data_IF_872693983962
#
_entry.id   IF_872693983962
#
_cell.length_a   1.000
_cell.length_b   1.000
_cell.length_c   1.000
_cell.angle_alpha   90.00
_cell.angle_beta   90.00
_cell.angle_gamma   90.00
#
_symmetry.space_group_name_H-M   'P 1'
#
loop_
_entity.id
_entity.type
_entity.pdbx_description
1 polymer ?
#
# COMPACT_ATOMS: atom_id res chain seq x y z
N UNK A 1 0.91 16.78 8.08
CA UNK A 1 1.49 17.97 6.93
C UNK A 1 2.57 17.82 6.03
N UNK A 2 3.35 16.48 6.14
CA UNK A 2 4.44 16.56 5.11
C UNK A 2 3.93 15.56 4.11
N UNK A 3 3.04 14.75 4.08
CA UNK A 3 2.67 14.43 2.58
C UNK A 3 1.80 15.34 1.71
N UNK A 4 1.10 16.33 2.64
CA UNK A 4 0.16 17.14 1.65
C UNK A 4 0.81 18.46 1.63
N UNK A 5 2.17 18.85 1.76
CA UNK A 5 3.26 19.35 1.32
C UNK A 5 4.11 18.97 -0.01
N UNK A 6 3.65 17.61 0.31
CA UNK A 6 4.49 16.91 -1.26
C UNK A 6 3.75 17.02 -2.23
N UNK A 7 2.44 16.65 -2.15
CA UNK A 7 1.71 16.87 -3.12
C UNK A 7 1.13 17.74 -3.09
N UNK A 8 0.86 18.85 -2.72
CA UNK A 8 1.22 20.44 -3.12
C UNK A 8 2.28 20.70 -4.04
N UNK A 9 3.58 20.71 -3.64
CA UNK A 9 4.65 20.63 -4.32
C UNK A 9 5.22 19.80 -5.97
N UNK A 10 4.24 18.93 -5.99
CA UNK A 10 4.47 17.83 -6.77
C UNK A 10 3.09 18.84 -7.83
N UNK A 11 1.75 18.73 -7.64
CA UNK A 11 1.33 19.39 -8.62
C UNK A 11 1.54 21.17 -8.97
N UNK A 12 2.31 21.51 -8.05
CA UNK A 12 2.71 22.87 -8.64
C UNK A 12 3.80 22.40 -9.96
N UNK A 13 4.78 21.47 -9.82
CA UNK A 13 5.75 20.80 -10.78
C UNK A 13 5.22 20.52 -11.72
N UNK A 14 3.38 20.12 -11.81
CA UNK A 14 3.78 19.48 -12.73
C UNK A 14 3.23 17.90 -12.99
N UNK A 15 3.44 17.68 -11.59
CA UNK A 15 3.40 15.82 -11.72
C UNK A 15 2.37 15.21 -11.91
N UNK A 16 2.19 14.43 -12.94
CA UNK A 16 0.56 14.10 -13.02
C UNK A 16 0.25 12.67 -12.27
N UNK A 17 1.15 11.71 -12.11
CA UNK A 17 1.24 10.51 -11.29
C UNK A 17 1.87 10.60 -9.94
N UNK A 18 1.27 10.55 -8.54
CA UNK A 18 1.94 10.04 -7.59
C UNK A 18 1.81 8.42 -7.03
N UNK A 19 2.84 7.97 -6.03
CA UNK A 19 2.66 6.47 -6.14
C UNK A 19 2.79 6.91 -4.16
N UNK A 20 1.96 6.22 -3.28
CA UNK A 20 2.63 6.26 -1.80
C UNK A 20 2.58 4.88 -1.05
N UNK A 21 3.25 4.73 -0.44
CA UNK A 21 3.19 3.90 0.08
C UNK A 21 2.16 3.51 1.71
N UNK A 22 1.30 2.98 2.05
CA UNK A 22 0.09 2.24 2.98
C UNK A 22 0.63 1.23 3.82
N UNK A 23 -0.31 1.09 4.33
CA UNK A 23 -0.26 -0.20 4.97
C UNK A 23 -0.86 -1.25 4.88
N UNK A 24 -1.31 -2.41 4.81
CA UNK A 24 -2.69 -3.15 4.68
C UNK A 24 -3.19 -3.87 6.31
N UNK A 25 -2.37 -3.52 7.32
CA UNK A 25 -3.54 -3.79 8.60
C UNK A 25 -3.98 -2.49 9.28
N UNK A 26 -4.01 -1.72 8.28
CA UNK A 26 -5.11 -0.24 8.99
C UNK A 26 -6.44 -0.19 8.92
N UNK A 27 -7.13 -1.54 8.34
CA UNK A 27 -8.71 -1.73 8.18
C UNK A 27 -8.82 -2.00 9.35
N UNK A 28 -10.53 -1.46 9.96
CA UNK A 28 -11.39 -2.19 10.65
C UNK A 28 -11.85 -3.01 10.88
N UNK A 29 -11.79 -3.74 11.90
CA UNK A 29 -11.76 -4.94 12.43
C UNK A 29 -13.57 -5.47 11.57
N UNK A 30 -13.28 -6.54 10.97
CA UNK A 30 -14.60 -7.15 10.28
C UNK A 30 -14.33 -9.00 9.73
N UNK A 31 -15.16 -9.66 9.41
CA UNK A 31 -14.75 -10.75 9.36
C UNK A 31 -14.93 -10.83 8.07
N UNK A 32 -13.82 -12.01 7.49
CA UNK A 32 -13.59 -12.39 6.12
C UNK A 32 -12.28 -11.30 5.44
N UNK A 33 -11.88 -11.48 4.62
CA UNK A 33 -10.77 -10.69 3.29
C UNK A 33 -11.44 -9.37 3.45
N UNK A 34 -9.89 -8.42 3.93
CA UNK A 34 -9.85 -7.33 3.68
C UNK A 34 -10.23 -6.52 1.84
N UNK A 35 -10.40 -6.03 1.36
CA UNK A 35 -10.52 -5.98 -0.06
C UNK A 35 -10.39 -3.75 -0.22
N UNK A 36 -9.88 -3.04 -0.71
CA UNK A 36 -9.72 -2.10 -0.79
C UNK A 36 -10.40 -0.69 -0.25
N UNK A 37 -11.98 -0.76 -0.42
CA UNK A 37 -13.22 -0.12 -0.23
C UNK A 37 -13.25 -0.45 1.18
N UNK A 38 -12.94 -1.58 2.20
CA UNK A 38 -13.21 -1.53 3.25
C UNK A 38 -12.74 -0.57 4.18
N UNK A 39 -13.54 0.24 5.47
CA UNK A 39 -12.75 1.18 6.11
C UNK A 39 -11.52 1.28 6.84
N UNK A 40 -11.10 2.08 7.09
CA UNK A 40 -9.85 2.17 7.72
C UNK A 40 -10.32 2.25 9.26
N UNK A 41 -9.22 1.37 10.68
CA UNK A 41 -10.14 1.64 11.48
C UNK A 41 -9.45 2.63 12.49
N UNK A 42 -10.34 3.67 11.85
CA UNK A 42 -10.58 5.48 12.36
C UNK A 42 -10.72 5.47 13.64
N UNK A 43 -11.22 4.90 14.38
CA UNK A 43 -11.69 4.04 15.89
C UNK A 43 -11.13 3.07 16.48
N UNK A 44 -9.94 3.08 16.10
CA UNK A 44 -8.85 1.91 17.38
C UNK A 44 -8.64 3.05 18.36
N UNK A 45 -8.12 1.96 19.66
CA UNK A 45 -7.55 2.50 20.64
C UNK A 45 -6.42 2.85 20.59
N UNK A 46 -5.43 3.57 20.83
CA UNK A 46 -4.06 3.74 21.22
C UNK A 46 -3.26 2.74 21.45
N UNK A 47 -2.02 2.68 20.78
CA UNK A 47 -1.33 3.61 19.79
C UNK A 47 -1.99 3.19 18.49
N UNK A 48 -2.45 2.60 18.46
CA UNK A 48 -2.93 2.04 16.73
C UNK A 48 -3.59 3.58 16.44
N UNK A 49 -4.21 4.04 16.85
CA UNK A 49 -5.06 5.31 16.24
C UNK A 49 -4.75 6.44 15.91
N UNK A 50 -3.25 6.74 16.17
CA UNK A 50 -2.18 7.97 16.19
C UNK A 50 -1.76 7.52 14.50
N UNK A 51 -1.49 6.12 14.62
CA UNK A 51 -1.06 5.35 13.17
C UNK A 51 -2.14 5.29 11.89
N UNK A 52 -3.44 4.78 12.49
CA UNK A 52 -4.78 4.86 11.38
C UNK A 52 -4.54 5.94 10.85
N UNK A 53 -4.95 7.17 11.65
CA UNK A 53 -5.63 8.46 11.74
C UNK A 53 -3.76 8.71 10.60
N UNK A 54 -2.77 8.90 10.98
CA UNK A 54 -1.69 9.24 10.10
C UNK A 54 -2.02 9.06 8.75
N UNK A 55 -2.03 7.65 8.78
CA UNK A 55 -2.02 6.48 6.91
C UNK A 55 -3.53 7.33 6.40
N UNK A 56 -4.33 7.44 7.00
CA UNK A 56 -6.01 7.89 6.32
C UNK A 56 -5.31 9.55 5.75
N UNK A 57 -5.00 10.31 6.77
CA UNK A 57 -4.52 11.72 6.16
C UNK A 57 -4.28 11.24 4.95
N UNK A 58 -2.74 10.51 5.09
CA UNK A 58 -1.93 10.48 4.04
C UNK A 58 -2.51 10.09 2.77
N UNK A 59 -3.42 9.40 2.95
CA UNK A 59 -3.92 8.29 1.44
C UNK A 59 -5.12 9.72 0.91
N UNK A 60 -5.83 10.11 2.14
CA UNK A 60 -6.84 11.18 1.58
C UNK A 60 -5.55 12.26 0.48
N UNK A 61 -4.49 12.49 1.15
CA UNK A 61 -4.18 13.63 0.31
C UNK A 61 -3.78 13.25 -1.15
N UNK A 62 -3.25 11.56 -0.68
CA UNK A 62 -2.87 11.72 -2.51
C UNK A 62 -4.06 11.15 -3.20
N UNK A 63 -4.85 10.39 -2.67
CA UNK A 63 -6.32 10.15 -3.43
C UNK A 63 -6.99 11.16 -4.29
N UNK A 64 -7.02 12.58 -3.05
CA UNK A 64 -7.86 13.35 -3.44
C UNK A 64 -7.37 14.57 -4.13
N UNK A 65 -6.16 14.93 -4.32
CA UNK A 65 -5.87 15.88 -5.62
C UNK A 65 -6.25 16.15 -7.02
N UNK A 66 -7.10 17.14 -6.83
CA UNK A 66 -7.58 17.03 -8.44
C UNK A 66 -6.36 17.57 -9.35
N UNK A 67 -6.26 17.19 -10.01
CA UNK A 67 -5.62 16.59 -11.38
C UNK A 67 -4.07 15.90 -11.82
N UNK A 68 -4.53 15.06 -10.61
CA UNK A 68 -3.25 14.57 -10.45
C UNK A 68 -3.91 12.84 -9.62
N UNK A 69 -3.45 11.54 -10.85
CA UNK A 69 -3.76 10.40 -10.41
C UNK A 69 -2.95 9.53 -9.09
N UNK A 70 -3.48 9.87 -7.91
CA UNK A 70 -3.17 9.48 -6.78
C UNK A 70 -2.95 7.41 -6.69
N UNK A 71 -1.76 6.76 -6.81
CA UNK A 71 -2.02 5.43 -6.04
C UNK A 71 -1.36 5.01 -4.44
N UNK A 72 -2.10 4.78 -3.88
CA UNK A 72 -1.60 4.39 -2.93
C UNK A 72 -1.46 2.43 -2.59
N UNK A 73 -0.63 1.95 -2.48
CA UNK A 73 0.19 0.36 -2.06
C UNK A 73 -0.13 0.48 -0.48
N UNK A 74 -1.24 -0.56 -0.32
CA UNK A 74 -1.47 -0.96 1.07
C UNK A 74 -0.34 -2.13 0.85
N UNK A 75 0.87 -2.07 2.08
CA UNK A 75 1.62 -3.01 2.23
C UNK A 75 1.54 -4.22 3.35
N UNK A 76 1.71 -5.57 2.72
CA UNK A 76 1.56 -6.36 3.99
C UNK A 76 3.07 -5.72 5.06
N UNK A 77 3.31 -7.00 5.93
CA UNK A 77 4.69 -7.27 6.52
C UNK A 77 6.14 -6.63 5.57
N UNK A 78 6.82 -6.35 5.78
CA UNK A 78 8.12 -6.76 4.71
C UNK A 78 9.00 -8.03 5.00
N UNK A 79 9.36 -8.41 4.18
CA UNK A 79 10.36 -9.97 4.99
C UNK A 79 11.23 -9.78 3.31
N UNK A 80 12.62 -10.30 3.65
CA UNK A 80 13.77 -10.59 2.45
C UNK A 80 14.70 -9.50 3.14
N UNK A 81 15.31 -9.86 1.98
CA UNK A 81 17.12 -9.23 1.81
C UNK A 81 16.90 -7.81 1.66
N UNK A 82 17.62 -7.39 3.12
CA UNK A 82 17.94 -5.83 3.27
C UNK A 82 16.71 -5.25 4.28
N UNK A 83 15.76 -6.45 4.73
CA UNK A 83 14.48 -5.88 6.05
C UNK A 83 15.20 -6.45 7.46
N UNK A 84 16.07 -6.73 6.92
CA UNK A 84 16.81 -7.60 8.79
C UNK A 84 15.39 -8.50 8.95
N UNK A 85 14.36 -9.12 8.43
CA UNK A 85 13.29 -9.90 9.06
C UNK A 85 13.31 -10.86 7.82
N UNK A 86 13.31 -11.79 7.85
CA UNK A 86 13.34 -13.02 7.32
C UNK A 86 11.89 -13.64 7.07
N UNK A 87 11.23 -13.66 7.75
CA UNK A 87 9.57 -14.08 8.42
C UNK A 87 9.16 -13.32 9.11
N UNK A 88 8.45 -12.47 8.89
CA UNK A 88 7.78 -11.51 9.97
C UNK A 88 6.47 -11.94 11.03
N UNK A 89 6.05 -11.33 12.06
CA UNK A 89 5.21 -12.21 12.91
C UNK A 89 4.01 -12.52 12.41
N UNK A 90 3.21 -11.55 11.76
CA UNK A 90 2.27 -12.05 10.75
C UNK A 90 2.54 -12.39 9.50
N UNK A 91 2.49 -13.87 9.17
CA UNK A 91 2.68 -14.54 7.89
C UNK A 91 1.59 -14.35 7.09
N UNK A 92 0.78 -14.34 7.71
CA UNK A 92 -0.63 -14.32 6.46
C UNK A 92 -1.17 -12.94 5.97
N UNK A 93 -0.11 -11.68 6.18
CA UNK A 93 -0.43 -10.58 6.08
C UNK A 93 1.12 -10.11 5.64
N UNK A 94 1.84 -10.89 4.74
CA UNK A 94 3.59 -10.52 4.68
C UNK A 94 3.23 -10.02 2.95
N UNK A 95 4.72 -9.31 2.71
CA UNK A 95 5.16 -9.22 0.85
C UNK A 95 6.72 -9.09 1.28
N UNK A 96 6.83 -9.86 0.72
CA UNK A 96 8.79 -9.99 -0.22
C UNK A 96 8.69 -8.53 -0.51
N UNK A 97 9.95 -7.84 -0.22
CA UNK A 97 10.42 -6.81 -0.53
C UNK A 97 10.36 -6.55 -1.93
N UNK A 98 11.24 -7.89 -2.75
CA UNK A 98 11.03 -7.62 -4.35
C UNK A 98 9.80 -7.56 -5.27
N UNK A 99 8.79 -7.98 -4.54
CA UNK A 99 7.82 -8.25 -5.24
C UNK A 99 6.56 -6.94 -4.59
N UNK A 100 7.16 -6.88 -3.37
CA UNK A 100 6.61 -4.99 -3.02
C UNK A 100 6.94 -3.75 -4.12
N UNK A 101 8.48 -4.05 -4.22
CA UNK A 101 9.20 -3.34 -5.06
C UNK A 101 8.78 -3.15 -6.58
N UNK A 102 8.21 -4.38 -6.99
CA UNK A 102 7.59 -4.45 -8.36
C UNK A 102 6.19 -3.82 -8.46
N UNK A 103 5.88 -4.08 -7.32
CA UNK A 103 4.31 -3.27 -7.45
C UNK A 103 4.77 -1.63 -7.13
N UNK A 104 5.03 -0.94 -6.80
CA UNK A 104 5.68 0.26 -6.91
C UNK A 104 5.90 0.59 -8.63
N UNK A 105 7.06 -0.44 -9.06
CA UNK A 105 7.29 0.41 -10.44
C UNK A 105 6.52 -0.01 -11.59
N UNK A 106 5.44 -1.08 -11.38
CA UNK A 106 4.55 -1.81 -11.94
C UNK A 106 3.58 -0.05 -12.26
N UNK A 107 3.25 0.09 -10.66
CA UNK A 107 2.28 1.34 -10.63
C UNK A 107 2.71 2.90 -11.49
N UNK A 108 3.81 2.82 -11.69
CA UNK A 108 4.61 4.36 -12.51
C UNK A 108 3.34 4.23 -13.91
N UNK A 109 2.85 3.05 -14.18
CA UNK A 109 2.13 3.02 -15.69
C UNK A 109 1.15 2.55 -15.42
N UNK A 110 0.71 1.96 -14.55
CA UNK A 110 -0.44 1.10 -14.71
C UNK A 110 -1.12 1.41 -13.45
N UNK A 111 -2.43 1.17 -13.67
CA UNK A 111 -3.70 1.42 -12.83
C UNK A 111 -4.48 2.59 -12.61
N UNK A 112 -5.27 2.63 -12.27
CA UNK A 112 -6.16 4.01 -11.91
C UNK A 112 -5.87 4.75 -10.61
N UNK A 113 -6.16 5.70 -10.25
CA UNK A 113 -6.29 6.14 -9.27
C UNK A 113 -6.88 5.64 -7.96
N UNK A 114 -6.75 5.16 -6.82
CA UNK A 114 -7.20 4.42 -6.11
C UNK A 114 -6.20 3.67 -4.79
N UNK A 115 -6.66 2.82 -3.71
CA UNK A 115 -5.68 1.75 -3.09
C UNK A 115 -5.48 0.74 -3.76
N UNK A 116 -4.46 -0.37 -3.16
CA UNK A 116 -4.10 -1.48 -4.09
C UNK A 116 -3.54 -2.29 -2.54
N UNK A 117 -4.29 -3.29 -2.64
CA UNK A 117 -3.78 -4.01 -1.41
C UNK A 117 -2.27 -5.03 -1.96
N UNK A 118 -1.10 -4.97 -1.27
CA UNK A 118 0.09 -5.79 -1.64
C UNK A 118 0.15 -6.69 -1.12
N UNK A 119 -0.03 -7.70 -0.95
CA UNK A 119 0.41 -8.75 0.23
C UNK A 119 0.38 -10.34 -0.57
N UNK A 120 1.27 -10.91 -0.25
CA UNK A 120 1.60 -12.37 -1.12
C UNK A 120 0.24 -13.10 -0.84
N UNK A 121 -0.64 -13.22 0.25
CA UNK A 121 -1.73 -14.10 0.58
C UNK A 121 -2.77 -13.53 0.22
N UNK A 122 -4.12 -13.66 -0.08
CA UNK A 122 -5.21 -13.37 0.34
C UNK A 122 -5.88 -13.88 1.50
N UNK A 123 -5.44 -14.07 2.35
CA UNK A 123 -5.45 -14.91 3.60
C UNK A 123 -6.59 -13.49 4.63
N UNK A 124 -5.64 -12.26 4.49
CA UNK A 124 -6.20 -11.69 5.26
C UNK A 124 -6.94 -10.29 4.61
N UNK A 125 -5.45 -10.16 3.92
CA UNK A 125 -6.55 -8.76 2.72
C UNK A 125 -6.33 -9.26 1.51
N UNK A 126 -6.98 -9.11 0.31
CA UNK A 126 -7.24 -9.50 -1.38
C UNK A 126 -6.36 -8.38 -1.74
N UNK A 127 -5.38 -9.23 -2.60
CA UNK A 127 -4.58 -8.41 -3.45
C UNK A 127 -4.94 -8.60 -5.03
N UNK A 128 -6.40 -9.14 -5.30
CA UNK A 128 -6.66 -9.35 -6.80
C UNK A 128 -6.79 -8.38 -7.65
N UNK A 129 -6.77 -7.03 -6.80
CA UNK A 129 -6.99 -6.10 -7.52
C UNK A 129 -5.59 -5.01 -8.49
N UNK A 130 -4.42 -5.67 -7.40
CA UNK A 130 -3.21 -5.43 -8.07
C UNK A 130 -2.85 -6.31 -8.78
N UNK A 131 -2.91 -7.49 -8.63
CA UNK A 131 -2.76 -8.88 -9.84
C UNK A 131 -3.22 -8.36 -10.70
N UNK A 132 -4.63 -7.80 -11.17
CA UNK A 132 -5.24 -7.48 -12.63
C UNK A 132 -5.18 -6.21 -12.95
N UNK A 133 -5.08 -5.16 -12.28
CA UNK A 133 -4.97 -4.02 -12.80
C UNK A 133 -3.55 -3.60 -12.95
N UNK A 134 -2.33 -3.63 -12.21
CA UNK A 134 -1.02 -3.25 -12.06
C UNK A 134 -0.43 -4.20 -12.79
N UNK A 135 -0.87 -5.67 -12.88
CA UNK A 135 -0.16 -7.27 -13.58
C UNK A 135 1.27 -7.47 -12.65
N UNK A 136 0.41 -7.01 -11.32
CA UNK A 136 1.31 -6.98 -10.10
C UNK A 136 1.82 -8.91 -9.40
N UNK A 137 2.82 -9.63 -9.47
CA UNK A 137 3.22 -10.85 -9.03
C UNK A 137 4.05 -11.13 -7.90
N UNK A 138 2.91 -11.81 -7.01
CA UNK A 138 3.69 -11.78 -5.57
C UNK A 138 4.52 -12.97 -5.71
N UNK A 139 5.36 -13.45 -6.63
CA UNK A 139 6.13 -14.04 -6.45
C UNK A 139 7.72 -13.75 -6.92
N UNK A 140 6.83 -12.54 -7.60
CA UNK A 140 8.41 -11.76 -8.09
C UNK A 140 9.56 -11.60 -7.24
N UNK A 141 10.88 -12.05 -7.74
CA UNK A 141 12.00 -11.96 -6.59
C UNK A 141 13.10 -11.21 -7.49
N UNK A 142 13.86 -10.70 -7.46
CA UNK A 142 15.23 -10.36 -8.39
C UNK A 142 16.09 -11.31 -7.98
N UNK A 143 17.04 -11.95 -9.31
CA UNK A 143 17.47 -12.90 -10.19
C UNK A 143 18.23 -13.89 -8.68
N UNK A 144 17.92 -14.81 -7.99
CA UNK A 144 18.52 -15.38 -7.62
C UNK A 144 18.68 -15.03 -6.20
N UNK A 145 17.98 -14.06 -5.39
CA UNK A 145 17.58 -13.82 -4.19
C UNK A 145 16.31 -14.79 -3.60
N UNK A 146 16.64 -15.12 -2.19
CA UNK A 146 15.32 -16.02 -1.52
C UNK A 146 14.75 -15.42 -1.18
#
# INVERSE_FOLDING_TARGET
EGTANLVRAAKAAGVGRIIAQSIAWAYAPKTGVFIETDPLDLHADEPRATTVAGVAAMEQAVLNEPGMEGIVLRYGFFYGPGTGVDMPANPDLRVHVDAAASAALKAIERGASGAYNVTETDIVASSGKARNALGWDAAFRIDGRP
#
